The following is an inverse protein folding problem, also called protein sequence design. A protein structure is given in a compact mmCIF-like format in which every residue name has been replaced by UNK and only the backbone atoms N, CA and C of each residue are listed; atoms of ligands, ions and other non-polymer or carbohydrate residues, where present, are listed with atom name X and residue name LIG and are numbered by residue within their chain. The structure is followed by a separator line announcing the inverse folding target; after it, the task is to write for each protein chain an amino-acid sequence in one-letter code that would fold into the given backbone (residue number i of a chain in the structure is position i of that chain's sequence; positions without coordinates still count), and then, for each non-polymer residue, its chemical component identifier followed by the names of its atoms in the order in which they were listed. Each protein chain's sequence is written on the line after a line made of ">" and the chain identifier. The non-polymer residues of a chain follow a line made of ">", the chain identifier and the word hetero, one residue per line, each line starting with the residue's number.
data_IF_251221011107
#
_entry.id   IF_251221011107
#
_cell.length_a   1.000
_cell.length_b   1.000
_cell.length_c   1.000
_cell.angle_alpha   90.00
_cell.angle_beta   90.00
_cell.angle_gamma   90.00
#
_symmetry.space_group_name_H-M   'P 1'
#
loop_
_entity.id
_entity.type
_entity.pdbx_description
1 polymer ?
#
# COMPACT_ATOMS: atom_id res chain seq x y z
N UNK A 1 -4.06 -23.56 21.13
CA UNK A 1 -4.88 -24.64 19.78
C UNK A 1 -6.07 -23.66 19.28
N UNK A 2 -6.99 -23.76 19.85
CA UNK A 2 -8.25 -23.06 19.32
C UNK A 2 -8.31 -21.53 19.49
N UNK A 3 -7.15 -20.60 19.89
CA UNK A 3 -7.02 -19.62 19.71
C UNK A 3 -6.47 -19.08 18.44
N UNK A 4 -5.33 -20.37 18.23
CA UNK A 4 -4.44 -19.72 17.18
C UNK A 4 -5.23 -19.90 15.73
N UNK A 5 -6.18 -21.40 16.06
CA UNK A 5 -7.09 -21.44 14.68
C UNK A 5 -8.27 -20.06 14.40
N UNK A 6 -8.82 -19.53 15.66
CA UNK A 6 -9.54 -18.70 15.08
C UNK A 6 -9.13 -17.52 15.10
N UNK A 7 -7.67 -16.85 15.10
CA UNK A 7 -6.67 -15.99 14.72
C UNK A 7 -6.32 -15.76 13.95
N UNK A 8 -6.43 -17.20 13.48
CA UNK A 8 -5.74 -17.38 11.43
C UNK A 8 -7.04 -17.27 10.45
N UNK A 9 -8.00 -18.18 10.96
CA UNK A 9 -9.23 -17.73 10.44
C UNK A 9 -9.99 -16.19 10.58
N UNK A 10 -9.90 -15.65 11.35
CA UNK A 10 -9.77 -14.00 11.28
C UNK A 10 -9.19 -13.21 10.42
N UNK A 11 -7.36 -13.61 10.47
CA UNK A 11 -6.99 -12.79 9.32
C UNK A 11 -7.32 -13.60 7.81
N UNK A 12 -7.61 -14.92 7.86
CA UNK A 12 -7.70 -14.77 6.19
C UNK A 12 -9.03 -14.54 6.09
N UNK A 13 -9.93 -14.45 6.29
CA UNK A 13 -11.47 -13.90 5.53
C UNK A 13 -11.66 -12.32 6.04
N UNK A 14 -10.74 -11.32 6.81
CA UNK A 14 -11.01 -9.81 7.13
C UNK A 14 -9.76 -9.41 6.04
N UNK A 15 -8.53 -9.87 6.23
CA UNK A 15 -7.22 -9.16 5.29
C UNK A 15 -7.68 -8.92 4.08
N UNK A 16 -8.53 -9.26 3.31
CA UNK A 16 -8.63 -8.92 1.40
C UNK A 16 -10.24 -7.86 2.01
N UNK A 17 -10.36 -8.00 2.69
CA UNK A 17 -11.81 -6.71 2.92
C UNK A 17 -11.06 -5.19 3.73
N UNK A 18 -10.24 -5.58 4.50
CA UNK A 18 -9.57 -4.16 5.48
C UNK A 18 -8.71 -3.79 4.11
N UNK A 19 -8.04 -4.97 2.80
CA UNK A 19 -6.84 -4.28 2.08
C UNK A 19 -7.93 -3.62 0.66
N UNK A 20 -9.27 -3.80 0.36
CA UNK A 20 -10.22 -3.40 -0.24
C UNK A 20 -10.63 -2.19 0.56
N UNK A 21 -11.01 -2.31 1.59
CA UNK A 21 -11.35 -0.88 2.25
C UNK A 21 -10.34 0.19 2.03
N UNK A 22 -9.12 -0.20 2.59
CA UNK A 22 -8.06 0.68 2.30
C UNK A 22 -7.41 0.96 1.27
N UNK A 23 -8.08 0.52 -0.14
CA UNK A 23 -7.67 1.24 -1.11
C UNK A 23 -9.02 1.85 -2.00
N UNK A 24 -10.32 1.55 -1.22
CA UNK A 24 -10.94 2.68 -1.29
C UNK A 24 -10.91 4.26 -1.09
N UNK A 25 -10.24 3.95 0.53
CA UNK A 25 -9.90 5.17 1.12
C UNK A 25 -8.96 5.40 0.64
N UNK A 26 -7.82 5.37 0.09
CA UNK A 26 -6.68 5.48 -0.64
C UNK A 26 -6.97 6.45 -1.88
N UNK A 27 -7.88 6.02 -2.76
CA UNK A 27 -8.34 6.43 -3.88
C UNK A 27 -9.12 7.76 -3.90
N UNK A 28 -10.18 7.33 -2.81
CA UNK A 28 -11.00 8.69 -2.02
C UNK A 28 -10.18 9.58 -1.76
N UNK A 29 -8.55 9.20 -1.08
CA UNK A 29 -7.68 11.03 -0.35
C UNK A 29 -7.26 10.89 -1.33
N UNK A 30 -6.73 10.50 -2.52
CA UNK A 30 -5.97 10.83 -3.70
C UNK A 30 -7.14 11.80 -4.87
N UNK A 31 -8.46 11.45 -4.88
CA UNK A 31 -9.69 12.42 -5.31
C UNK A 31 -9.97 13.36 -4.46
N UNK A 32 -9.92 13.63 -3.73
CA UNK A 32 -10.04 14.56 -2.46
C UNK A 32 -8.59 15.72 -2.59
N UNK A 33 -7.49 15.18 -2.53
CA UNK A 33 -6.11 15.68 -2.84
C UNK A 33 -6.40 16.33 -4.04
N UNK A 34 -6.58 16.02 -5.51
CA UNK A 34 -6.62 16.43 -6.37
C UNK A 34 -7.42 17.26 -6.26
N UNK A 35 -9.28 17.79 -5.94
CA UNK A 35 -9.89 18.40 -6.11
C UNK A 35 -9.70 19.55 -5.19
N UNK A 36 -9.45 19.21 -3.67
CA UNK A 36 -9.48 20.17 -2.69
C UNK A 36 -8.16 20.68 -2.23
N UNK A 37 -7.08 19.88 -2.27
CA UNK A 37 -5.54 20.35 -1.55
C UNK A 37 -5.09 20.96 -2.48
N UNK A 38 -5.30 20.63 -3.49
CA UNK A 38 -4.12 21.25 -5.24
C UNK A 38 -4.89 21.52 -6.23
N UNK A 39 -6.37 22.20 -5.48
CA UNK A 39 -6.98 23.13 -6.75
C UNK A 39 -6.58 24.48 -7.14
N UNK A 40 -5.04 24.22 -7.57
CA UNK A 40 -4.24 25.61 -8.18
C UNK A 40 -5.33 25.48 -9.56
N UNK A 41 -5.94 26.91 -9.75
CA UNK A 41 -6.55 26.77 -11.23
C UNK A 41 -5.72 26.71 -12.54
N UNK A 42 -5.67 26.09 -13.43
CA UNK A 42 -5.09 25.66 -14.60
C UNK A 42 -3.76 27.22 -14.77
N UNK A 43 -4.35 28.40 -14.34
CA UNK A 43 -3.46 29.42 -14.28
C UNK A 43 -2.31 29.65 -12.87
N UNK A 44 -3.06 29.08 -11.72
CA UNK A 44 -2.08 28.80 -10.79
C UNK A 44 -1.30 28.14 -10.54
N UNK A 45 -1.93 26.99 -11.45
CA UNK A 45 -0.37 26.01 -11.68
C UNK A 45 0.71 26.32 -12.55
N UNK A 46 -0.08 26.97 -14.20
CA UNK A 46 1.16 27.45 -14.74
C UNK A 46 2.08 28.62 -13.84
N UNK A 47 1.05 29.52 -13.39
CA UNK A 47 2.12 30.61 -12.42
C UNK A 47 3.19 29.62 -11.77
N UNK A 48 2.51 28.92 -10.66
CA UNK A 48 3.41 28.32 -9.89
C UNK A 48 4.64 27.35 -10.71
N UNK A 49 4.27 26.97 -11.86
CA UNK A 49 5.32 26.05 -12.42
C UNK A 49 6.15 27.00 -12.66
N UNK A 50 6.18 28.70 -13.20
CA UNK A 50 6.91 29.60 -14.04
C UNK A 50 7.58 30.24 -13.07
N UNK A 51 7.11 30.30 -11.14
CA UNK A 51 7.94 30.83 -10.48
C UNK A 51 9.03 29.52 -10.12
N UNK A 52 8.74 28.23 -9.83
CA UNK A 52 9.18 26.98 -9.88
C UNK A 52 10.68 27.05 -10.69
N UNK A 53 10.44 27.41 -11.97
CA UNK A 53 11.22 27.31 -12.91
C UNK A 53 12.09 28.67 -13.48
N UNK A 54 11.92 30.11 -12.87
CA UNK A 54 12.82 31.14 -12.06
C UNK A 54 13.51 30.78 -11.23
N UNK A 55 13.47 30.04 -9.84
CA UNK A 55 14.02 30.17 -9.17
C UNK A 55 14.79 28.79 -9.03
N UNK A 56 14.53 27.94 -9.95
CA UNK A 56 15.75 26.78 -10.32
C UNK A 56 16.50 27.69 -11.79
N UNK A 57 16.49 28.40 -12.01
CA UNK A 57 16.84 29.10 -12.97
C UNK A 57 17.28 28.89 -14.44
N UNK A 58 15.75 27.97 -15.27
CA UNK A 58 15.49 27.39 -16.24
C UNK A 58 14.42 28.48 -16.92
N UNK A 59 13.89 29.21 -16.35
CA UNK A 59 12.96 30.10 -16.99
C UNK A 59 13.54 31.77 -16.89
N UNK A 60 14.95 32.03 -17.16
CA UNK A 60 15.01 33.36 -17.23
C UNK A 60 15.27 33.94 -18.38
N UNK A 61 14.59 33.89 -19.40
CA UNK A 61 14.09 34.35 -20.61
C UNK A 61 15.98 34.00 -21.60
N UNK A 62 16.58 33.38 -21.20
CA UNK A 62 18.07 32.97 -21.63
C UNK A 62 17.98 31.83 -22.43
N UNK A 63 18.41 32.08 -23.89
CA UNK A 63 18.02 30.91 -24.82
C UNK A 63 18.86 29.40 -24.78
N UNK A 64 19.55 29.49 -23.74
CA UNK A 64 20.00 28.10 -23.09
C UNK A 64 21.67 28.54 -23.53
N UNK A 65 22.24 27.62 -22.89
CA UNK A 65 23.80 27.72 -23.04
C UNK A 65 23.83 27.17 -24.78
N UNK A 66 25.02 27.65 -24.71
CA UNK A 66 25.86 27.27 -26.56
C UNK A 66 25.91 25.45 -26.30
N UNK A 67 25.68 25.14 -28.12
CA UNK A 67 26.25 23.60 -28.02
C UNK A 67 27.45 23.50 -28.16
N UNK A 68 28.34 24.17 -27.69
CA UNK A 68 29.78 23.75 -27.39
C UNK A 68 29.86 23.73 -25.79
N UNK A 69 29.18 24.57 -24.95
CA UNK A 69 29.18 23.90 -23.75
C UNK A 69 28.11 23.03 -22.83
N UNK A 70 27.16 22.70 -23.98
CA UNK A 70 26.08 21.11 -23.16
C UNK A 70 27.15 20.06 -23.75
N UNK A 71 27.80 19.93 -25.06
CA UNK A 71 28.94 19.15 -25.09
C UNK A 71 30.26 18.58 -24.35
N UNK A 72 30.07 19.30 -23.30
CA UNK A 72 31.16 18.85 -22.04
C UNK A 72 31.11 17.93 -21.65
N UNK A 73 31.37 16.57 -21.50
CA UNK A 73 31.07 15.39 -20.52
C UNK A 73 30.76 15.52 -18.94
N UNK A 74 30.95 16.96 -18.52
CA UNK A 74 30.15 16.79 -17.02
C UNK A 74 29.61 17.87 -17.08
N UNK A 75 28.76 18.29 -18.35
CA UNK A 75 27.04 19.05 -18.44
C UNK A 75 26.34 18.26 -17.70
N UNK A 76 25.23 19.18 -16.96
CA UNK A 76 24.26 17.77 -16.04
C UNK A 76 24.72 16.82 -14.99
N UNK A 77 25.99 16.85 -14.72
CA UNK A 77 25.94 16.09 -13.59
C UNK A 77 25.63 16.94 -12.26
N UNK A 78 24.54 16.61 -11.63
CA UNK A 78 24.41 16.85 -10.41
C UNK A 78 25.13 16.17 -8.89
N UNK A 79 26.02 16.48 -7.93
CA UNK A 79 26.33 15.54 -6.93
C UNK A 79 25.52 14.55 -6.73
N UNK A 80 25.52 13.13 -6.72
CA UNK A 80 24.55 11.94 -5.94
C UNK A 80 24.53 11.71 -5.17
N UNK A 81 23.65 13.13 -4.48
CA UNK A 81 23.36 12.26 -2.98
C UNK A 81 22.06 11.65 -2.81
N UNK A 82 22.45 10.15 -2.32
CA UNK A 82 21.90 8.99 -1.96
C UNK A 82 21.00 10.08 -1.20
N UNK A 83 19.60 9.21 -1.39
CA UNK A 83 18.67 9.80 -0.28
C UNK A 83 18.22 8.54 1.10
N UNK A 84 19.16 9.28 2.18
CA UNK A 84 19.00 8.53 3.35
C UNK A 84 18.25 7.39 3.43
N UNK A 85 18.74 6.41 3.81
CA UNK A 85 17.72 5.09 4.31
C UNK A 85 16.97 5.29 5.33
N UNK A 86 15.58 5.63 5.76
CA UNK A 86 15.24 5.97 6.82
C UNK A 86 14.73 4.34 7.30
N UNK A 87 15.61 3.43 7.88
CA UNK A 87 15.27 2.59 8.98
C UNK A 87 14.79 3.01 9.97
N UNK A 88 13.26 2.49 10.19
CA UNK A 88 12.51 2.67 11.56
C UNK A 88 12.90 1.93 12.70
N UNK A 89 13.18 2.39 13.59
CA UNK A 89 13.82 1.41 14.79
C UNK A 89 12.57 0.79 15.01
N UNK A 90 13.20 -0.94 15.29
CA UNK A 90 12.03 -1.80 16.12
C UNK A 90 12.09 -1.59 17.26
N UNK A 91 10.69 -1.21 17.20
CA UNK A 91 10.13 -0.91 19.10
C UNK A 91 10.36 -2.71 19.72
N UNK A 92 10.76 -3.19 20.81
CA UNK A 92 10.43 -4.26 21.21
C UNK A 92 8.87 -5.16 21.22
N UNK A 93 9.08 -5.90 19.74
CA UNK A 93 7.50 -6.66 19.65
C UNK A 93 7.59 -8.08 20.74
N UNK A 94 7.94 -8.30 21.67
CA UNK A 94 8.26 -9.13 22.52
C UNK A 94 6.59 -9.92 22.72
N UNK A 95 5.41 -9.20 22.86
CA UNK A 95 4.76 -9.56 22.46
C UNK A 95 3.40 -9.47 21.56
N UNK A 96 3.97 -9.28 20.07
CA UNK A 96 3.20 -8.93 19.48
C UNK A 96 3.63 -10.45 18.29
N UNK A 97 2.35 -11.38 18.90
CA UNK A 97 2.03 -12.84 18.10
C UNK A 97 1.95 -12.76 16.47
N UNK A 98 2.63 -12.43 15.61
CA UNK A 98 2.90 -12.62 14.56
C UNK A 98 2.29 -13.64 13.57
N UNK A 99 1.38 -13.70 12.67
CA UNK A 99 0.51 -14.84 11.70
C UNK A 99 2.59 -15.49 11.13
N UNK A 100 2.64 -16.42 11.25
CA UNK A 100 3.80 -16.89 10.11
C UNK A 100 3.24 -17.43 8.46
N UNK A 101 4.18 -16.95 7.71
CA UNK A 101 2.85 -17.26 6.39
C UNK A 101 3.11 -18.28 5.66
N UNK A 102 3.71 -19.35 6.36
CA UNK A 102 3.84 -20.52 6.23
C UNK A 102 1.66 -21.65 7.00
N UNK A 103 1.63 -20.87 8.13
CA UNK A 103 0.12 -20.69 8.58
C UNK A 103 -0.63 -20.40 7.87
N UNK A 104 -0.32 -19.53 7.50
CA UNK A 104 -1.32 -18.45 6.09
C UNK A 104 -1.53 -19.21 4.92
N UNK A 105 -0.73 -19.97 4.60
CA UNK A 105 -0.96 -20.37 2.96
C UNK A 105 -1.75 -21.95 3.50
N UNK A 106 -1.18 -22.86 4.53
CA UNK A 106 -1.92 -23.85 5.30
C UNK A 106 -3.09 -23.83 5.53
N UNK A 107 -4.16 -22.57 5.61
CA UNK A 107 -5.07 -22.10 6.16
C UNK A 107 -6.08 -22.17 4.91
N UNK A 108 -5.20 -21.26 3.69
CA UNK A 108 -5.71 -20.86 2.44
C UNK A 108 -5.73 -22.21 1.81
N UNK A 109 -4.66 -23.07 1.58
CA UNK A 109 -4.54 -24.48 0.86
C UNK A 109 -5.76 -25.35 1.65
N UNK A 110 -6.11 -24.96 2.94
CA UNK A 110 -7.32 -26.02 3.34
C UNK A 110 -8.44 -25.32 2.98
N UNK A 111 -8.63 -24.61 3.22
CA UNK A 111 -10.31 -23.58 2.23
C UNK A 111 -10.16 -24.01 0.99
N UNK A 112 -9.31 -24.08 0.16
CA UNK A 112 -9.01 -24.48 -1.24
C UNK A 112 -9.69 -25.64 -1.49
N UNK A 113 -9.22 -26.40 -0.59
CA UNK A 113 -9.67 -28.21 -0.90
C UNK A 113 -10.67 -28.74 -0.23
N UNK A 114 -11.79 -27.37 0.74
CA UNK A 114 -12.92 -27.65 0.77
C UNK A 114 -13.89 -26.72 0.27
N UNK A 115 -13.41 -26.44 -1.01
CA UNK A 115 -14.07 -25.63 -2.08
C UNK A 115 -14.95 -24.56 -1.38
N UNK A 116 -14.42 -24.28 -0.38
CA UNK A 116 -15.03 -22.54 0.42
C UNK A 116 -14.85 -21.58 -0.15
N UNK A 117 -15.93 -20.86 -0.26
CA UNK A 117 -15.52 -19.23 -0.73
C UNK A 117 -15.59 -18.63 0.74
N UNK A 118 -13.98 -18.14 1.03
CA UNK A 118 -13.95 -17.37 2.36
C UNK A 118 -14.16 -15.54 1.90
N UNK A 119 -14.25 -15.12 0.45
CA UNK A 119 -14.64 -13.73 0.03
C UNK A 119 -16.25 -13.16 -0.52
N UNK A 120 -17.34 -14.28 -0.45
CA UNK A 120 -18.66 -14.11 -0.19
C UNK A 120 -19.54 -13.22 0.77
N UNK A 121 -19.92 -11.84 0.08
CA UNK A 121 -20.76 -11.18 0.75
C UNK A 121 -21.62 -11.61 1.54
N UNK A 122 -21.47 -11.52 3.27
CA UNK A 122 -23.20 -12.69 3.80
C UNK A 122 -23.94 -11.22 4.59
N UNK A 123 -23.64 -10.30 3.75
CA UNK A 123 -24.68 -8.80 4.40
C UNK A 123 -24.39 -8.70 5.65
N UNK A 124 -23.10 -9.54 6.37
CA UNK A 124 -22.98 -9.12 7.76
C UNK A 124 -21.31 -8.67 8.28
N UNK A 125 -20.56 -8.25 7.04
CA UNK A 125 -19.52 -8.00 7.07
C UNK A 125 -18.56 -9.31 6.87
N UNK A 126 -18.84 -10.24 6.72
CA UNK A 126 -17.81 -11.15 7.25
C UNK A 126 -18.09 -12.33 8.10
N UNK A 127 -18.83 -12.03 9.50
CA UNK A 127 -19.25 -12.23 10.47
C UNK A 127 -19.50 -14.06 10.26
N UNK A 128 -20.76 -13.80 9.68
CA UNK A 128 -21.07 -15.55 9.32
C UNK A 128 -20.63 -16.36 8.33
N UNK A 129 -19.47 -15.67 7.36
CA UNK A 129 -18.22 -16.32 6.80
C UNK A 129 -17.54 -16.58 7.58
N UNK A 130 -16.98 -15.74 8.27
CA UNK A 130 -15.82 -16.37 9.86
C UNK A 130 -16.30 -17.36 11.00
N UNK A 131 -17.70 -17.08 10.86
CA UNK A 131 -18.41 -18.22 12.23
C UNK A 131 -18.08 -19.50 11.06
N UNK A 132 -18.56 -20.30 9.87
CA UNK A 132 -18.44 -21.09 9.12
C UNK A 132 -17.17 -21.71 9.07
N UNK A 133 -16.10 -20.28 8.52
CA UNK A 133 -14.31 -20.84 8.75
C UNK A 133 -13.48 -21.85 9.06
N UNK A 134 -13.98 -20.85 10.37
CA UNK A 134 -13.63 -21.12 12.12
C UNK A 134 -14.61 -22.96 12.27
N UNK A 135 -15.80 -23.20 11.99
CA UNK A 135 -16.16 -24.24 11.80
C UNK A 135 -15.85 -25.71 11.12
N UNK A 136 -15.84 -25.12 9.80
CA UNK A 136 -15.13 -26.55 8.89
C UNK A 136 -13.52 -26.35 9.13
N UNK A 137 -12.78 -25.20 9.54
CA UNK A 137 -11.47 -25.35 9.55
C UNK A 137 -11.16 -26.36 10.91
N UNK A 138 -11.65 -25.98 12.02
CA UNK A 138 -11.80 -27.31 13.22
C UNK A 138 -12.66 -28.39 12.48
N UNK A 139 -12.96 -28.91 12.15
CA UNK A 139 -13.45 -30.00 11.28
C UNK A 139 -12.16 -30.66 10.76
N UNK A 140 -11.71 -29.47 9.84
CA UNK A 140 -10.54 -30.25 8.63
C UNK A 140 -9.60 -31.10 9.39
N UNK A 141 -9.22 -29.81 10.96
CA UNK A 141 -8.26 -30.00 11.66
C UNK A 141 -8.52 -31.70 12.16
N UNK A 142 -9.14 -31.55 13.02
CA UNK A 142 -10.15 -32.52 13.84
C UNK A 142 -9.80 -34.01 12.91
N UNK A 143 -9.72 -33.86 11.39
CA UNK A 143 -9.88 -35.27 10.33
C UNK A 143 -8.29 -35.48 9.85
N UNK A 144 -7.55 -34.84 10.08
CA UNK A 144 -5.78 -34.93 9.33
C UNK A 144 -5.34 -35.74 10.85
#
# INVERSE_FOLDING_TARGET
>A
MTNNMQRLCLYVVFQPQIQDSLRRTADAWNHHRLQTEHQKTLLALYELSREYAKTRGYWTGDPGDDIQTAQHPSYGLEDEGVPGDHQVPEEDSGNIQVNEDEDITFVREAFQKMDFDITRDDNNWGIDVYCEAVLLFKAFVDAL
#
